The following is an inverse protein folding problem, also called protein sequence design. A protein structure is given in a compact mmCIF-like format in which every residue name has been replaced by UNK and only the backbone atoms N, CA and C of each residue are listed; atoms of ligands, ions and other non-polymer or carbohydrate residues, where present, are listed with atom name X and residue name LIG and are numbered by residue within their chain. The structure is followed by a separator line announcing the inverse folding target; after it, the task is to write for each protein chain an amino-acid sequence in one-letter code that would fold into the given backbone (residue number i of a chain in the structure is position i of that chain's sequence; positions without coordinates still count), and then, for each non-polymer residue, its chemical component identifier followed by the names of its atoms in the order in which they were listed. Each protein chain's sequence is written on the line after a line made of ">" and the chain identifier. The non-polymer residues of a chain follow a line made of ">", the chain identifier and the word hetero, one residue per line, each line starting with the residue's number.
data_IF_358830853430
#
_entry.id   IF_358830853430
#
_cell.length_a   1.000
_cell.length_b   1.000
_cell.length_c   1.000
_cell.angle_alpha   90.00
_cell.angle_beta   90.00
_cell.angle_gamma   90.00
#
_symmetry.space_group_name_H-M   'P 1'
#
loop_
_entity.id
_entity.type
_entity.pdbx_description
1 polymer ?
#
# COMPACT_ATOMS: atom_id res chain seq x y z
N UNK A 1 -25.41 -30.35 -12.05
CA UNK A 1 -23.77 -30.18 -12.96
C UNK A 1 -23.49 -28.70 -12.42
N UNK A 2 -24.12 -27.61 -11.76
CA UNK A 2 -23.28 -26.60 -11.47
C UNK A 2 -22.28 -27.03 -9.79
N UNK A 3 -22.30 -28.00 -9.16
CA UNK A 3 -21.68 -28.28 -7.95
C UNK A 3 -20.65 -29.13 -8.19
N UNK A 4 -20.28 -29.32 -9.40
CA UNK A 4 -19.03 -30.67 -9.46
C UNK A 4 -18.40 -29.71 -10.06
N UNK A 5 -18.27 -28.10 -10.95
CA UNK A 5 -17.38 -27.65 -11.32
C UNK A 5 -16.98 -26.85 -9.93
N UNK A 6 -17.42 -26.96 -9.32
CA UNK A 6 -16.92 -25.35 -7.76
C UNK A 6 -15.59 -26.47 -7.28
N UNK A 7 -15.24 -27.53 -6.95
CA UNK A 7 -14.13 -28.77 -6.17
C UNK A 7 -12.81 -28.51 -7.01
N UNK A 8 -12.65 -28.43 -8.06
CA UNK A 8 -11.58 -28.97 -8.64
C UNK A 8 -11.09 -26.82 -8.73
N UNK A 9 -11.28 -25.82 -8.26
CA UNK A 9 -11.35 -24.58 -8.22
C UNK A 9 -10.63 -24.29 -6.91
N UNK A 10 -11.22 -24.90 -5.99
CA UNK A 10 -10.20 -24.13 -4.79
C UNK A 10 -8.64 -24.67 -4.14
N UNK A 11 -8.28 -25.81 -4.88
CA UNK A 11 -6.62 -25.87 -4.88
C UNK A 11 -5.86 -24.83 -6.07
N UNK A 12 -6.32 -24.72 -6.90
CA UNK A 12 -5.63 -23.65 -8.02
C UNK A 12 -5.73 -22.52 -7.29
N UNK A 13 -7.03 -22.13 -6.88
CA UNK A 13 -6.66 -20.69 -6.14
C UNK A 13 -5.75 -20.55 -4.96
N UNK A 14 -5.61 -21.50 -4.40
CA UNK A 14 -4.85 -21.61 -3.01
C UNK A 14 -3.08 -21.53 -4.02
N UNK A 15 -3.18 -22.14 -4.43
CA UNK A 15 -1.86 -22.33 -5.42
C UNK A 15 -1.47 -20.93 -5.93
N UNK A 16 -2.33 -20.25 -6.89
CA UNK A 16 -2.03 -19.09 -7.58
C UNK A 16 -1.85 -18.15 -6.00
N UNK A 17 -2.81 -18.21 -4.82
CA UNK A 17 -2.24 -17.21 -3.65
C UNK A 17 -0.89 -17.37 -3.23
N UNK A 18 -0.60 -18.41 -3.03
CA UNK A 18 0.79 -18.60 -2.93
C UNK A 18 1.89 -17.84 -4.22
N UNK A 19 1.62 -18.74 -5.19
CA UNK A 19 2.49 -17.93 -6.53
C UNK A 19 2.65 -16.58 -6.56
N UNK A 20 1.22 -15.96 -6.23
CA UNK A 20 1.75 -14.48 -6.20
C UNK A 20 2.07 -13.69 -4.88
N UNK A 21 1.93 -14.61 -3.76
CA UNK A 21 2.30 -14.35 -2.56
C UNK A 21 3.82 -13.86 -2.46
N UNK A 22 4.35 -15.05 -3.43
CA UNK A 22 6.17 -15.06 -3.63
C UNK A 22 6.61 -13.93 -4.95
N UNK A 23 5.31 -13.97 -5.87
CA UNK A 23 5.70 -12.98 -6.46
C UNK A 23 5.56 -11.43 -6.05
N UNK A 24 4.76 -11.24 -5.25
CA UNK A 24 4.93 -9.39 -4.98
C UNK A 24 6.37 -9.28 -3.84
N UNK A 25 6.61 -10.66 -2.99
CA UNK A 25 8.01 -10.33 -2.60
C UNK A 25 9.27 -10.54 -3.01
N UNK A 26 9.40 -11.35 -4.36
CA UNK A 26 10.68 -11.44 -4.69
C UNK A 26 10.70 -11.00 -6.40
N UNK A 27 9.84 -10.59 -7.20
CA UNK A 27 9.60 -10.01 -8.47
C UNK A 27 9.83 -8.48 -8.62
N UNK A 28 9.28 -7.45 -8.16
CA UNK A 28 9.37 -6.28 -8.64
C UNK A 28 10.55 -5.62 -8.66
N UNK A 29 11.44 -6.10 -8.07
CA UNK A 29 12.69 -4.99 -7.84
C UNK A 29 14.10 -5.71 -9.31
N UNK A 30 13.49 -7.19 -9.29
CA UNK A 30 13.98 -7.98 -10.57
C UNK A 30 13.54 -6.77 -11.79
N UNK A 31 12.07 -7.10 -11.98
CA UNK A 31 11.16 -6.45 -13.04
C UNK A 31 11.41 -5.08 -13.23
N UNK A 32 11.24 -4.24 -12.42
CA UNK A 32 11.70 -2.76 -12.40
C UNK A 32 12.99 -2.34 -13.20
N UNK A 33 14.00 -3.51 -13.21
CA UNK A 33 15.40 -3.41 -13.94
C UNK A 33 15.49 -3.56 -15.57
N UNK A 34 14.18 -3.87 -15.86
CA UNK A 34 13.96 -3.86 -17.45
C UNK A 34 13.43 -2.86 -18.00
N UNK A 35 13.31 -1.81 -17.25
CA UNK A 35 12.65 -0.93 -17.97
C UNK A 35 13.91 0.20 -17.92
N UNK A 36 13.57 1.79 -18.94
CA UNK A 36 14.77 2.83 -19.49
C UNK A 36 15.42 3.23 -18.26
N UNK A 37 16.54 3.16 -18.24
CA UNK A 37 17.58 3.52 -17.58
C UNK A 37 18.29 2.76 -16.77
N UNK A 38 18.37 1.30 -16.56
CA UNK A 38 18.95 -0.12 -16.56
C UNK A 38 18.03 -0.09 -14.63
N UNK A 39 18.96 -0.74 -14.14
CA UNK A 39 18.70 -1.58 -12.85
C UNK A 39 19.51 -0.74 -11.64
N UNK A 40 19.42 -1.72 -10.54
CA UNK A 40 20.00 -1.17 -9.13
C UNK A 40 19.97 -2.65 -8.90
N UNK A 41 21.26 -2.94 -8.43
CA UNK A 41 21.60 -4.40 -8.02
C UNK A 41 20.70 -4.73 -6.21
N UNK A 42 20.99 -3.68 -5.68
CA UNK A 42 20.13 -3.65 -4.11
C UNK A 42 19.65 -2.32 -4.26
N UNK A 43 18.47 -2.57 -2.54
CA UNK A 43 18.29 -1.17 -2.29
C UNK A 43 19.25 -0.17 -1.92
N UNK A 44 20.17 -0.52 -1.13
CA UNK A 44 21.35 0.35 -0.81
C UNK A 44 21.95 1.27 -2.16
N UNK A 45 22.18 0.63 -3.40
CA UNK A 45 22.76 1.66 -4.38
C UNK A 45 21.68 2.33 -5.21
N UNK A 46 20.50 1.77 -4.79
CA UNK A 46 19.20 2.88 -5.34
C UNK A 46 19.47 3.84 -4.44
N UNK A 47 19.47 3.84 -2.53
CA UNK A 47 19.47 4.66 -1.95
C UNK A 47 20.59 5.80 -2.00
N UNK A 48 21.80 5.26 -2.48
CA UNK A 48 22.91 6.25 -2.78
C UNK A 48 23.02 6.93 -4.09
N UNK A 49 22.23 6.40 -5.23
CA UNK A 49 21.84 7.25 -6.18
C UNK A 49 20.91 8.14 -6.44
N UNK A 50 19.72 8.35 -5.53
CA UNK A 50 19.07 9.25 -4.56
C UNK A 50 20.03 9.97 -4.38
N UNK A 51 20.62 9.87 -3.17
CA UNK A 51 21.13 10.83 -2.39
C UNK A 51 22.03 12.13 -3.45
N UNK A 52 22.62 11.42 -4.46
CA UNK A 52 23.70 12.15 -4.90
C UNK A 52 23.13 12.84 -5.82
N UNK A 53 21.77 12.05 -6.91
CA UNK A 53 20.90 12.72 -7.48
C UNK A 53 20.12 14.12 -6.76
N UNK A 54 19.82 13.93 -5.41
CA UNK A 54 18.94 15.18 -4.78
C UNK A 54 19.75 15.94 -4.35
N UNK A 55 20.83 15.80 -3.98
CA UNK A 55 22.02 16.71 -3.50
C UNK A 55 22.40 17.79 -4.82
N UNK A 56 22.38 17.24 -6.39
CA UNK A 56 22.51 17.70 -7.90
C UNK A 56 21.61 18.92 -7.96
N UNK A 57 19.77 18.06 -7.48
CA UNK A 57 18.86 18.46 -7.48
C UNK A 57 18.65 20.01 -6.89
N UNK A 58 18.97 19.56 -6.13
CA UNK A 58 18.83 21.07 -4.99
C UNK A 58 19.93 22.06 -5.05
N UNK A 59 20.97 21.42 -5.45
CA UNK A 59 21.69 22.49 -5.88
C UNK A 59 21.66 23.33 -7.15
N UNK A 60 20.90 22.88 -8.61
CA UNK A 60 20.73 23.50 -9.04
C UNK A 60 19.72 24.24 -8.97
N UNK A 61 18.63 24.44 -8.14
CA UNK A 61 17.81 24.96 -7.60
C UNK A 61 16.28 25.26 -8.75
N UNK A 62 16.57 24.75 -10.00
CA UNK A 62 15.17 24.91 -11.20
C UNK A 62 14.04 24.57 -11.00
N UNK A 63 13.77 23.27 -10.01
CA UNK A 63 12.36 22.49 -9.80
C UNK A 63 12.40 21.60 -10.74
N UNK A 64 13.18 21.34 -11.45
CA UNK A 64 12.80 20.58 -12.86
C UNK A 64 13.82 19.19 -11.99
N UNK A 65 13.59 18.04 -12.25
CA UNK A 65 14.00 16.55 -11.77
C UNK A 65 15.32 16.70 -12.79
N UNK A 66 16.24 17.15 -12.75
CA UNK A 66 17.22 16.25 -13.76
C UNK A 66 17.92 14.50 -13.52
N UNK A 67 18.38 14.20 -14.80
CA UNK A 67 18.55 13.05 -15.40
C UNK A 67 18.72 12.06 -14.32
N UNK A 68 19.65 12.76 -13.42
CA UNK A 68 20.54 12.01 -12.41
C UNK A 68 19.68 11.60 -11.26
N UNK A 69 18.99 12.49 -10.51
CA UNK A 69 17.59 11.95 -9.90
C UNK A 69 16.51 11.76 -10.43
N UNK A 70 16.09 12.29 -11.84
CA UNK A 70 15.06 11.03 -12.67
C UNK A 70 14.97 9.52 -12.64
N UNK A 71 16.36 9.23 -13.03
CA UNK A 71 16.87 7.78 -13.10
C UNK A 71 16.59 6.93 -12.11
N UNK A 72 16.49 6.98 -10.90
CA UNK A 72 16.61 5.89 -9.42
C UNK A 72 14.95 6.28 -9.47
N UNK A 73 14.73 7.77 -9.50
CA UNK A 73 12.80 7.59 -9.02
C UNK A 73 11.80 7.45 -9.92
N UNK A 74 11.99 7.34 -11.30
CA UNK A 74 11.70 6.25 -12.27
C UNK A 74 11.42 5.23 -12.10
N UNK A 75 13.24 4.02 -11.68
CA UNK A 75 13.00 2.60 -11.28
C UNK A 75 12.07 2.35 -10.19
N UNK A 76 12.16 3.81 -9.19
CA UNK A 76 11.42 3.11 -8.11
C UNK A 76 9.88 3.45 -8.30
N UNK A 77 9.37 4.36 -8.91
CA UNK A 77 8.23 4.40 -9.78
C UNK A 77 7.37 3.02 -10.66
N UNK A 78 8.89 2.50 -10.79
CA UNK A 78 8.02 0.57 -12.03
C UNK A 78 8.31 -0.13 -11.11
N UNK A 79 8.77 0.16 -10.05
CA UNK A 79 8.77 -0.98 -8.82
C UNK A 79 7.21 -1.24 -8.14
N UNK A 80 7.07 0.51 -7.70
CA UNK A 80 5.70 0.74 -7.59
C UNK A 80 4.28 -0.22 -8.24
N UNK A 81 4.99 0.50 -9.54
CA UNK A 81 3.88 0.09 -10.47
C UNK A 81 2.96 -1.85 -10.53
N UNK A 82 4.81 -2.29 -10.68
CA UNK A 82 4.91 -3.73 -10.63
C UNK A 82 3.80 -4.43 -8.96
N UNK A 83 4.61 -3.80 -7.86
CA UNK A 83 3.65 -4.65 -6.93
C UNK A 83 2.43 -4.20 -6.50
N UNK A 84 1.95 -2.91 -6.98
CA UNK A 84 0.38 -2.90 -7.36
C UNK A 84 -0.32 -3.32 -8.35
N UNK A 85 0.14 -3.83 -9.17
CA UNK A 85 -0.45 -5.17 -9.98
C UNK A 85 -0.48 -6.35 -9.75
N UNK A 86 0.29 -6.62 -9.14
CA UNK A 86 0.89 -8.11 -8.10
C UNK A 86 -0.04 -8.03 -6.89
N UNK A 87 -0.28 -7.18 -6.46
CA UNK A 87 -1.10 -7.11 -4.52
C UNK A 87 -2.51 -6.95 -5.44
N UNK A 88 -2.82 -6.43 -6.43
CA UNK A 88 -4.11 -6.20 -6.64
C UNK A 88 -4.81 -8.16 -7.61
N UNK A 89 -3.70 -8.58 -8.55
CA UNK A 89 -3.99 -9.90 -8.39
C UNK A 89 -3.77 -10.95 -7.69
N UNK A 90 -3.52 -10.40 -6.26
CA UNK A 90 -3.51 -11.50 -5.21
C UNK A 90 -4.36 -11.10 -4.56
N UNK A 91 -5.12 -9.82 -4.60
CA UNK A 91 -6.55 -9.68 -3.50
C UNK A 91 -7.55 -10.11 -4.07
N UNK A 92 -7.58 -10.15 -5.95
CA UNK A 92 -8.40 -10.91 -6.71
C UNK A 92 -8.90 -12.34 -6.23
N UNK A 93 -7.77 -12.80 -6.01
CA UNK A 93 -7.87 -14.53 -6.10
C UNK A 93 -8.59 -14.52 -4.10
N UNK A 94 -7.63 -13.70 -3.44
CA UNK A 94 -8.01 -14.07 -2.04
C UNK A 94 -9.62 -13.42 -2.05
N UNK A 95 -10.00 -12.54 -2.40
CA UNK A 95 -11.50 -12.22 -2.32
C UNK A 95 -12.52 -13.77 -2.97
N UNK A 96 -11.66 -13.90 -4.54
CA UNK A 96 -12.40 -15.45 -4.88
C UNK A 96 -12.63 -16.07 -4.41
N UNK A 97 -11.87 -17.01 -3.43
CA UNK A 97 -11.50 -18.04 -2.29
C UNK A 97 -12.30 -17.70 -0.70
N UNK A 98 -12.43 -16.45 -0.48
CA UNK A 98 -13.15 -16.05 1.09
C UNK A 98 -14.86 -16.69 1.07
N UNK A 99 -15.60 -17.09 -0.54
CA UNK A 99 -16.48 -17.61 -0.14
C UNK A 99 -16.79 -18.97 0.24
N UNK A 100 -15.90 -20.01 -0.31
CA UNK A 100 -15.35 -20.95 -0.12
C UNK A 100 -15.18 -21.37 1.17
N UNK A 101 -13.57 -20.83 1.33
CA UNK A 101 -13.59 -20.81 3.11
C UNK A 101 -14.84 -20.45 3.72
N UNK A 102 -15.47 -19.94 3.63
CA UNK A 102 -16.93 -19.49 4.41
C UNK A 102 -17.59 -20.39 4.37
N UNK A 103 -17.82 -20.77 3.39
CA UNK A 103 -18.79 -22.40 3.16
C UNK A 103 -18.14 -23.46 3.73
N UNK A 104 -16.73 -23.90 3.55
CA UNK A 104 -16.29 -25.06 4.47
C UNK A 104 -16.37 -24.80 5.91
N UNK A 105 -16.09 -23.81 6.74
CA UNK A 105 -16.02 -23.34 7.98
C UNK A 105 -17.44 -23.65 8.44
N UNK A 106 -18.44 -22.98 7.77
CA UNK A 106 -19.86 -23.18 8.21
C UNK A 106 -20.45 -24.63 8.60
N UNK A 107 -20.07 -25.40 7.37
CA UNK A 107 -20.81 -26.64 7.11
C UNK A 107 -19.53 -27.75 7.71
N UNK A 108 -18.36 -27.49 8.41
CA UNK A 108 -17.55 -28.24 9.52
C UNK A 108 -18.65 -28.60 10.69
N UNK A 109 -19.07 -29.94 10.47
CA UNK A 109 -19.47 -30.37 12.07
C UNK A 109 -18.80 -31.09 13.10
N UNK A 110 -17.26 -31.68 12.09
CA UNK A 110 -15.98 -32.09 13.14
C UNK A 110 -15.83 -30.53 13.66
N UNK A 111 -15.03 -30.77 15.21
CA UNK A 111 -14.09 -29.96 15.64
C UNK A 111 -13.06 -29.65 14.94
N UNK A 112 -12.27 -30.18 14.86
CA UNK A 112 -11.25 -30.50 14.26
C UNK A 112 -10.75 -29.73 12.90
N UNK A 113 -11.57 -30.45 12.03
CA UNK A 113 -12.12 -29.42 10.47
C UNK A 113 -12.63 -28.44 11.37
N UNK A 114 -12.75 -28.21 11.55
CA UNK A 114 -13.44 -26.48 11.42
C UNK A 114 -12.51 -25.32 12.45
N UNK A 115 -11.43 -25.85 13.10
CA UNK A 115 -10.72 -24.95 13.70
C UNK A 115 -9.45 -24.74 12.62
N UNK A 116 -9.06 -26.04 11.46
CA UNK A 116 -8.09 -25.91 10.60
C UNK A 116 -8.78 -25.00 9.78
N UNK A 117 -10.19 -25.25 8.84
CA UNK A 117 -10.77 -24.07 8.18
C UNK A 117 -10.46 -22.71 8.79
N UNK A 118 -11.27 -22.56 10.04
CA UNK A 118 -10.99 -21.44 10.79
C UNK A 118 -9.56 -20.45 10.79
N UNK A 119 -8.77 -21.36 10.84
CA UNK A 119 -7.38 -20.61 10.90
C UNK A 119 -6.90 -20.48 9.48
N UNK A 120 -6.87 -21.49 8.38
CA UNK A 120 -6.83 -21.20 6.84
C UNK A 120 -8.17 -19.81 6.50
N UNK A 121 -9.17 -19.68 7.07
CA UNK A 121 -9.92 -18.67 7.34
C UNK A 121 -9.68 -17.29 7.51
N UNK A 122 -9.03 -17.35 8.70
CA UNK A 122 -8.15 -15.76 9.19
C UNK A 122 -6.80 -15.57 9.06
N UNK A 123 -5.70 -16.31 8.35
CA UNK A 123 -4.58 -16.32 7.42
C UNK A 123 -5.03 -15.63 6.11
N UNK A 124 -5.81 -16.43 5.62
CA UNK A 124 -6.75 -15.31 4.13
C UNK A 124 -6.71 -14.35 4.36
N UNK A 125 -7.97 -13.98 5.57
CA UNK A 125 -8.10 -12.59 5.62
C UNK A 125 -7.31 -12.12 5.41
N UNK A 126 -6.13 -12.28 6.56
CA UNK A 126 -4.83 -10.91 7.09
C UNK A 126 -3.94 -11.06 6.01
N UNK A 127 -4.04 -11.83 5.08
CA UNK A 127 -3.19 -11.91 3.82
C UNK A 127 -3.99 -10.69 2.77
N UNK A 128 -5.48 -10.84 2.86
CA UNK A 128 -6.21 -9.91 1.84
C UNK A 128 -6.16 -8.78 2.15
N UNK A 129 -6.10 -8.35 3.75
CA UNK A 129 -5.93 -7.02 4.26
C UNK A 129 -4.83 -6.63 3.91
N UNK A 130 -3.43 -7.16 4.05
CA UNK A 130 -2.17 -6.88 3.78
C UNK A 130 -2.12 -6.70 1.95
N UNK A 131 -2.62 -7.51 1.21
CA UNK A 131 -2.55 -7.39 0.05
C UNK A 131 -3.28 -5.67 -0.48
N UNK A 132 -4.49 -5.39 0.21
CA UNK A 132 -5.20 -4.29 0.37
C UNK A 132 -4.05 -2.79 0.65
N UNK A 133 -3.54 -3.37 1.84
CA UNK A 133 -2.21 -2.71 2.14
C UNK A 133 -1.10 -1.71 1.18
N UNK A 134 -0.30 -3.23 0.85
CA UNK A 134 0.59 -3.14 -0.49
C UNK A 134 -0.50 -2.35 -1.61
N UNK A 135 -1.15 -3.29 -2.14
CA UNK A 135 -1.85 -1.89 -3.34
C UNK A 135 -2.09 -0.96 -2.99
N UNK A 136 -2.71 -0.33 -2.03
CA UNK A 136 -3.15 1.17 -1.67
C UNK A 136 -1.06 1.97 -2.24
N UNK A 137 -0.90 1.60 -0.97
CA UNK A 137 0.84 2.20 -0.54
C UNK A 137 1.34 2.30 -2.17
N UNK A 138 1.16 1.17 -2.96
CA UNK A 138 2.35 1.27 -3.66
C UNK A 138 1.60 1.95 -5.07
N UNK A 139 0.41 2.00 -5.00
CA UNK A 139 -0.18 2.90 -6.09
C UNK A 139 -0.04 4.50 -5.47
N UNK A 140 -0.14 4.75 -4.09
CA UNK A 140 0.32 5.83 -3.45
C UNK A 140 1.69 6.46 -4.20
N UNK A 141 3.20 5.11 -3.91
CA UNK A 141 3.90 5.70 -4.25
C UNK A 141 4.53 5.68 -6.33
N UNK A 142 3.51 4.87 -6.73
CA UNK A 142 3.84 5.45 -7.94
C UNK A 142 3.20 6.92 -8.66
N UNK A 143 2.43 7.43 -7.84
CA UNK A 143 1.86 8.68 -8.39
C UNK A 143 2.78 9.84 -8.28
N UNK A 144 3.02 9.66 -6.62
CA UNK A 144 4.60 10.65 -6.29
C UNK A 144 5.45 9.90 -6.13
N UNK A 145 6.39 9.75 -7.10
CA UNK A 145 7.52 8.64 -6.86
C UNK A 145 8.43 9.19 -6.35
N UNK A 146 9.02 10.80 -6.66
CA UNK A 146 9.65 11.58 -5.85
C UNK A 146 9.90 11.42 -4.16
N UNK A 147 8.59 12.24 -3.65
CA UNK A 147 8.46 11.91 -2.17
C UNK A 147 8.49 10.34 -1.69
N UNK A 148 8.05 9.69 -2.40
CA UNK A 148 8.08 7.82 -2.37
C UNK A 148 9.45 7.42 -2.02
N UNK A 149 10.56 7.97 -2.85
CA UNK A 149 11.82 7.28 -2.84
C UNK A 149 12.46 8.31 -1.89
N UNK A 150 12.03 9.80 -1.96
CA UNK A 150 12.70 10.01 -0.41
C UNK A 150 12.97 9.13 0.79
N UNK A 151 11.95 8.62 0.96
CA UNK A 151 11.81 7.11 2.17
C UNK A 151 12.71 6.69 2.34
N UNK A 152 14.02 6.47 0.99
CA UNK A 152 15.52 5.79 0.60
C UNK A 152 16.36 6.50 1.03
N UNK A 153 16.05 7.45 1.28
CA UNK A 153 17.45 8.61 1.53
C UNK A 153 17.66 8.42 2.66
N UNK A 154 19.57 8.15 3.12
CA UNK A 154 19.30 8.10 4.81
C UNK A 154 19.64 9.05 4.85
N UNK A 155 18.64 10.21 4.94
CA UNK A 155 19.30 11.63 5.76
C UNK A 155 19.80 12.29 7.12
N UNK A 156 20.07 10.75 7.47
CA UNK A 156 20.72 10.84 9.01
C UNK A 156 22.67 10.29 8.92
N UNK A 157 22.49 10.18 7.44
CA UNK A 157 24.27 9.40 7.61
C UNK A 157 25.41 10.65 7.17
N UNK A 158 25.87 10.11 7.53
CA UNK A 158 26.96 10.74 7.93
C UNK A 158 27.56 11.49 6.39
N UNK A 159 27.06 11.67 5.63
CA UNK A 159 27.19 12.21 4.19
C UNK A 159 27.42 13.64 4.20
N UNK A 160 28.49 14.11 4.20
CA UNK A 160 28.21 15.77 4.53
C UNK A 160 27.57 16.97 3.56
N UNK A 161 27.09 16.37 2.37
CA UNK A 161 26.92 16.94 1.34
C UNK A 161 25.49 16.53 1.27
N UNK A 162 24.44 15.77 1.67
CA UNK A 162 23.08 15.49 1.75
C UNK A 162 22.67 16.09 3.26
N UNK A 163 23.45 15.76 4.34
CA UNK A 163 23.18 16.84 5.57
C UNK A 163 23.45 17.88 5.45
N UNK A 164 24.18 18.85 4.74
CA UNK A 164 24.02 20.24 4.45
C UNK A 164 22.96 20.80 3.52
N UNK A 165 22.34 19.71 2.46
CA UNK A 165 21.31 20.23 1.41
C UNK A 165 19.87 19.78 2.18
N UNK A 166 19.84 18.49 3.17
CA UNK A 166 18.81 18.24 4.39
C UNK A 166 18.77 19.95 5.14
N UNK A 167 19.52 20.27 5.47
CA UNK A 167 19.81 21.53 6.51
C UNK A 167 19.29 22.65 6.05
N UNK A 168 19.31 22.67 4.74
CA UNK A 168 18.78 23.86 3.69
C UNK A 168 17.18 23.61 3.45
N UNK A 169 17.21 22.65 3.03
CA UNK A 169 15.72 22.13 3.05
C UNK A 169 14.96 22.08 4.15
N UNK A 170 15.12 21.65 5.56
CA UNK A 170 14.47 22.13 6.68
C UNK A 170 14.44 23.93 7.00
N UNK A 171 15.57 24.62 6.68
CA UNK A 171 15.30 26.07 6.57
C UNK A 171 14.12 26.59 6.19
N UNK A 172 14.68 25.93 4.75
CA UNK A 172 13.74 26.86 3.66
C UNK A 172 12.00 26.41 3.97
N UNK A 173 11.80 25.25 4.45
CA UNK A 173 10.74 25.01 5.26
C UNK A 173 10.09 25.72 6.36
N UNK A 174 11.05 25.80 7.42
CA UNK A 174 10.29 26.59 8.42
C UNK A 174 10.72 28.48 8.21
N UNK A 175 11.51 28.67 7.47
CA UNK A 175 10.80 29.76 7.07
C UNK A 175 10.56 30.19 6.46
N UNK A 176 9.45 29.48 5.59
CA UNK A 176 8.66 29.31 4.51
C UNK A 176 9.41 30.16 3.21
N UNK A 177 10.16 30.00 2.88
CA UNK A 177 10.62 29.95 1.91
C UNK A 177 9.72 29.58 0.63
N UNK A 178 10.32 29.97 -0.40
CA UNK A 178 10.19 29.49 -2.01
C UNK A 178 10.69 29.42 -2.74
N UNK A 179 11.77 28.37 -3.57
CA UNK A 179 12.63 28.32 -4.51
C UNK A 179 11.56 27.06 -5.53
N UNK A 180 11.74 27.54 -7.22
CA UNK A 180 11.21 26.39 -7.67
C UNK A 180 11.71 24.88 -7.18
N UNK A 181 13.34 24.75 -6.96
CA UNK A 181 13.26 23.14 -6.11
C UNK A 181 12.56 23.13 -4.99
N UNK A 182 12.59 24.12 -4.05
CA UNK A 182 11.31 23.95 -2.30
C UNK A 182 10.25 23.33 -2.92
N UNK A 183 9.66 24.14 -4.27
CA UNK A 183 8.07 24.33 -4.12
C UNK A 183 7.75 22.92 -5.27
N UNK A 184 8.64 22.56 -6.10
CA UNK A 184 8.51 20.60 -6.82
C UNK A 184 8.47 19.45 -5.30
N UNK A 185 9.01 20.02 -4.50
CA UNK A 185 9.52 19.05 -3.54
C UNK A 185 8.00 18.86 -2.41
N UNK A 186 7.30 20.36 -2.40
CA UNK A 186 6.32 20.00 -1.40
C UNK A 186 4.97 19.30 -2.59
N UNK A 187 5.17 20.51 -3.66
CA UNK A 187 3.82 19.64 -4.89
C UNK A 187 3.72 18.09 -4.90
N UNK A 188 4.77 17.45 -4.98
CA UNK A 188 5.34 16.12 -5.00
C UNK A 188 4.84 15.45 -3.53
N UNK A 189 5.27 16.03 -2.73
CA UNK A 189 4.74 15.70 -1.38
C UNK A 189 3.16 15.74 -0.92
N UNK A 190 2.32 16.99 -1.52
CA UNK A 190 1.13 16.94 -1.76
C UNK A 190 0.18 16.22 -2.08
N UNK A 191 0.73 15.70 -3.43
CA UNK A 191 0.33 15.03 -4.27
C UNK A 191 0.41 13.56 -3.95
N UNK A 192 1.76 12.92 -3.23
CA UNK A 192 1.64 11.76 -2.36
C UNK A 192 0.53 11.51 -1.16
N UNK A 193 0.55 12.52 -0.33
CA UNK A 193 -0.90 12.55 0.24
C UNK A 193 -2.26 12.75 -0.03
N UNK A 194 -2.31 13.94 -1.17
CA UNK A 194 -3.87 13.60 -1.69
C UNK A 194 -3.79 12.41 -2.48
N UNK A 195 -3.29 11.45 -2.89
CA UNK A 195 -3.59 9.99 -3.58
C UNK A 195 -4.15 9.02 -2.51
N UNK A 196 -3.04 9.38 -1.03
CA UNK A 196 -3.68 8.33 -0.27
C UNK A 196 -5.39 8.97 0.37
N UNK A 197 -5.21 9.91 0.06
CA UNK A 197 -6.51 11.04 1.01
C UNK A 197 -7.73 10.18 -0.93
N UNK A 198 -7.40 10.15 -1.66
CA UNK A 198 -8.47 9.35 -2.36
C UNK A 198 -8.41 7.94 -2.62
N UNK A 199 -7.16 6.83 -2.51
CA UNK A 199 -7.31 5.69 -1.97
C UNK A 199 -8.10 5.58 -1.21
N UNK A 200 -7.83 6.04 0.45
CA UNK A 200 -8.45 5.66 1.40
C UNK A 200 -10.02 6.06 1.36
N UNK A 201 -10.12 6.76 0.66
CA UNK A 201 -11.93 7.29 0.66
C UNK A 201 -12.13 5.90 0.14
N UNK A 202 -11.70 5.74 -1.31
CA UNK A 202 -12.46 4.64 -1.89
C UNK A 202 -12.63 3.44 -1.43
N UNK A 203 -11.72 2.96 -0.70
CA UNK A 203 -11.76 1.97 0.50
C UNK A 203 -12.57 1.83 1.68
N UNK A 204 -12.70 3.11 1.58
CA UNK A 204 -13.45 2.90 3.37
C UNK A 204 -14.89 2.92 2.77
N UNK A 205 -15.25 3.85 1.43
CA UNK A 205 -16.39 3.23 1.52
C UNK A 205 -16.89 1.96 1.00
N UNK A 206 -15.83 1.45 0.09
CA UNK A 206 -16.13 -0.15 -0.44
C UNK A 206 -16.37 -1.05 0.93
N UNK A 207 -15.47 -0.58 1.95
CA UNK A 207 -15.78 -1.66 2.98
C UNK A 207 -17.04 -1.39 4.02
N UNK A 208 -17.37 -0.14 3.94
CA UNK A 208 -18.62 0.52 4.79
C UNK A 208 -19.63 -0.57 3.55
N UNK A 209 -19.79 -0.14 2.53
CA UNK A 209 -20.35 -0.84 1.65
C UNK A 209 -20.92 -2.61 1.60
N UNK A 210 -19.50 -2.78 1.48
CA UNK A 210 -19.56 -4.71 2.24
C UNK A 210 -19.78 -4.92 3.49
N UNK A 211 -19.78 -3.91 4.84
CA UNK A 211 -20.39 -4.17 6.06
C UNK A 211 -21.86 -4.23 6.35
N UNK A 212 -22.62 -3.30 5.09
CA UNK A 212 -23.61 -3.47 4.93
C UNK A 212 -24.34 -4.73 4.20
N UNK A 213 -23.32 -4.99 2.94
CA UNK A 213 -23.94 -6.28 2.87
C UNK A 213 -24.04 -7.29 3.72
N UNK A 214 -22.97 -7.62 4.17
CA UNK A 214 -22.78 -8.67 5.45
C UNK A 214 -24.07 -8.60 6.28
N UNK A 215 -24.15 -7.42 6.95
CA UNK A 215 -25.48 -7.30 7.57
C UNK A 215 -27.05 -7.67 6.92
N UNK A 216 -27.22 -6.94 5.74
CA UNK A 216 -28.36 -7.75 5.13
C UNK A 216 -28.08 -9.34 5.01
N UNK A 217 -26.86 -9.73 4.33
CA UNK A 217 -27.02 -10.95 4.56
C UNK A 217 -27.31 -11.91 5.66
N UNK A 218 -27.00 -11.43 6.94
CA UNK A 218 -27.52 -11.94 7.70
C UNK A 218 -28.58 -11.84 8.26
N UNK A 219 -29.16 -10.65 7.56
CA UNK A 219 -30.86 -10.32 8.15
C UNK A 219 -31.65 -11.50 7.35
N UNK A 220 -31.33 -12.00 5.62
CA UNK A 220 -31.72 -13.31 5.33
C UNK A 220 -31.78 -14.83 5.71
N UNK A 221 -30.94 -15.24 7.13
CA UNK A 221 -30.44 -16.27 7.80
C UNK A 221 -31.44 -16.60 8.48
N UNK A 222 -31.60 -17.54 8.75
CA UNK A 222 -32.87 -18.15 9.88
C UNK A 222 -32.20 -17.98 10.84
N UNK A 223 -33.07 -17.74 11.93
CA UNK A 223 -32.25 -17.65 13.78
C UNK A 223 -31.99 -18.91 14.25
N UNK A 224 -32.68 -20.13 13.43
CA UNK A 224 -31.82 -21.24 14.21
C UNK A 224 -30.26 -21.58 13.73
N UNK A 225 -30.19 -20.65 12.62
CA UNK A 225 -28.61 -20.80 11.85
C UNK A 225 -27.75 -19.54 13.07
N UNK A 226 -27.96 -19.93 14.45
CA UNK A 226 -26.75 -18.90 15.24
C UNK A 226 -25.12 -18.97 14.83
N UNK A 227 -25.09 -20.20 14.12
CA UNK A 227 -23.21 -19.73 13.94
C UNK A 227 -23.45 -19.25 12.72
N UNK A 228 -23.85 -19.50 11.70
CA UNK A 228 -23.57 -18.41 10.11
C UNK A 228 -24.10 -16.71 10.48
N UNK A 229 -24.84 -16.96 11.36
CA UNK A 229 -25.35 -15.25 11.94
C UNK A 229 -24.10 -14.50 12.91
N UNK A 230 -23.68 -15.44 13.53
CA UNK A 230 -22.69 -14.34 14.81
C UNK A 230 -21.52 -14.31 13.54
N UNK A 231 -20.88 -15.33 13.01
CA UNK A 231 -19.95 -15.14 11.92
C UNK A 231 -19.81 -13.75 10.91
N UNK A 232 -21.44 -13.62 10.72
CA UNK A 232 -21.29 -12.70 9.64
C UNK A 232 -21.29 -11.18 10.09
N UNK A 233 -21.87 -11.72 12.04
CA UNK A 233 -21.60 -10.12 12.48
C UNK A 233 -19.65 -9.77 12.69
N UNK A 234 -19.32 -11.11 13.18
CA UNK A 234 -17.95 -10.89 13.55
C UNK A 234 -17.39 -10.14 11.89
N UNK A 235 -17.74 -10.28 11.27
CA UNK A 235 -17.35 -10.02 9.82
C UNK A 235 -17.61 -8.73 9.65
N UNK A 236 -18.91 -8.51 9.45
CA UNK A 236 -19.05 -7.10 9.23
C UNK A 236 -18.84 -6.18 10.70
N UNK A 237 -18.61 -6.65 11.80
CA UNK A 237 -17.52 -5.67 13.00
C UNK A 237 -16.09 -5.84 12.59
N UNK A 238 -15.34 -6.77 11.95
CA UNK A 238 -13.75 -6.44 11.50
C UNK A 238 -13.82 -5.94 10.63
N UNK A 239 -14.63 -5.49 9.17
CA UNK A 239 -15.09 -4.73 8.13
C UNK A 239 -14.94 -3.56 8.45
N UNK A 240 -15.94 -3.42 9.37
CA UNK A 240 -15.78 -1.86 10.07
C UNK A 240 -14.65 -0.97 10.97
N UNK A 241 -14.22 -2.01 11.08
CA UNK A 241 -12.71 -1.53 11.97
C UNK A 241 -11.95 -1.45 11.01
N UNK A 242 -11.96 -1.87 9.98
CA UNK A 242 -11.01 -2.02 9.07
C UNK A 242 -11.35 -0.27 8.34
N UNK A 243 -12.52 -0.15 8.01
CA UNK A 243 -13.38 0.76 7.51
C UNK A 243 -12.88 2.09 8.51
N UNK A 244 -12.98 1.99 9.76
CA UNK A 244 -12.46 3.38 10.43
C UNK A 244 -10.86 3.37 10.89
N UNK A 245 -10.12 2.17 10.67
CA UNK A 245 -9.07 2.74 10.03
C UNK A 245 -8.23 3.36 9.24
N UNK A 246 -8.85 2.88 7.97
CA UNK A 246 -8.90 3.67 6.75
C UNK A 246 -9.77 4.90 6.46
N UNK A 247 -10.69 5.28 7.01
CA UNK A 247 -11.01 6.89 7.32
C UNK A 247 -10.20 7.74 8.61
N UNK A 248 -9.86 6.83 9.53
CA UNK A 248 -8.84 7.96 10.25
C UNK A 248 -7.26 7.95 9.58
N UNK A 249 -6.57 6.83 8.58
CA UNK A 249 -6.11 7.27 7.99
C UNK A 249 -6.31 8.48 6.32
N UNK A 250 -7.30 8.79 6.02
CA UNK A 250 -7.58 9.08 5.29
C UNK A 250 -7.80 10.82 5.82
N UNK A 251 -8.41 10.51 6.95
CA UNK A 251 -8.06 12.03 7.69
C UNK A 251 -7.60 12.74 7.79
N UNK A 252 -5.93 11.93 8.34
CA UNK A 252 -4.63 12.75 8.81
C UNK A 252 -3.89 12.98 7.00
N UNK A 253 -4.06 12.44 5.78
CA UNK A 253 -3.72 12.47 4.50
C UNK A 253 -4.16 13.72 4.07
N UNK A 254 -5.78 14.08 4.35
CA UNK A 254 -6.01 15.35 4.04
C UNK A 254 -5.53 16.29 4.26
N UNK A 255 -5.72 15.93 6.04
CA UNK A 255 -4.84 17.31 6.51
C UNK A 255 -3.55 17.63 6.67
N UNK A 256 -2.79 16.77 6.19
CA UNK A 256 -1.09 17.05 5.21
C UNK A 256 -1.41 17.01 4.21
N UNK A 257 -2.20 16.99 3.31
CA UNK A 257 -2.44 17.33 2.16
C UNK A 257 -2.26 18.82 2.01
N UNK A 258 -3.50 19.30 2.99
CA UNK A 258 -3.81 20.88 3.26
C UNK A 258 -2.64 21.89 3.65
N UNK A 259 -1.83 21.07 4.26
CA UNK A 259 -0.60 21.82 4.98
C UNK A 259 0.66 21.04 5.03
N UNK A 260 0.91 20.90 3.55
CA UNK A 260 2.19 20.03 3.10
C UNK A 260 3.73 20.00 3.60
N UNK A 261 3.79 21.64 3.92
CA UNK A 261 5.10 22.09 4.24
C UNK A 261 5.51 21.82 5.54
N UNK A 262 4.94 22.00 6.61
CA UNK A 262 5.05 21.48 7.71
C UNK A 262 5.28 19.98 7.88
N UNK A 263 4.46 19.14 7.27
CA UNK A 263 4.37 17.70 7.48
C UNK A 263 5.92 16.70 6.87
N UNK A 264 6.06 18.17 5.72
CA UNK A 264 7.20 17.79 4.87
C UNK A 264 8.43 18.17 6.07
N UNK A 265 8.48 18.92 6.48
CA UNK A 265 9.08 19.86 7.71
C UNK A 265 9.97 18.46 8.84
N UNK A 266 8.57 18.23 9.38
CA UNK A 266 8.56 17.27 10.26
C UNK A 266 9.25 15.69 9.65
N UNK A 267 9.08 15.27 8.56
CA UNK A 267 9.66 14.40 7.65
C UNK A 267 11.20 14.36 8.04
N UNK A 268 11.99 14.93 7.31
CA UNK A 268 13.12 15.62 7.81
C UNK A 268 13.88 15.91 8.61
N UNK A 269 13.18 15.96 9.44
CA UNK A 269 13.65 15.87 11.19
C UNK A 269 13.25 14.64 11.65
N UNK A 270 12.91 13.48 11.06
CA UNK A 270 12.52 12.62 11.71
C UNK A 270 11.93 11.95 12.06
N UNK A 271 10.19 12.66 11.90
CA UNK A 271 8.64 12.28 12.09
C UNK A 271 8.65 11.43 11.03
N UNK A 272 8.33 10.21 11.22
CA UNK A 272 7.37 9.27 10.90
C UNK A 272 6.32 9.16 11.14
#
# INVERSE_FOLDING_TARGET
>A
MTLLVRQGSTPRLIAGAVLLVLAVAFVPFRLASFGPGGGYPDVSTLGQSLSTGFVRFWSAGEGVVGPDLARPVDYWARFHVIKAVLAALLLVVLVALAPRLWAAYVHAERLGRRLVVGTVGAVQAALAVLALLILVANIQGAIAPLSSALGLIPFGSSNTDLAATTAQVQRGLADGGHSPALDALVRDFAAYHVAMSWLGGVVTVGLIAAAVLLWRRRARVPRDERRQRRTLVLMALAVLALAAFFGVVTAANISTAANPAPALLAFFQGGS
#
